data_IF_028781002602
#
_entry.id   IF_028781002602
#
_cell.length_a   1.000
_cell.length_b   1.000
_cell.length_c   1.000
_cell.angle_alpha   90.00
_cell.angle_beta   90.00
_cell.angle_gamma   90.00
#
_symmetry.space_group_name_H-M   'P 1'
#
loop_
_entity.id
_entity.type
_entity.pdbx_description
1 polymer ?
#
# COMPACT_ATOMS: atom_id res chain seq x y z
N UNK A 1 -9.74 2.54 10.16
CA UNK A 1 -9.79 1.88 8.97
C UNK A 1 -11.70 1.23 9.03
N UNK A 2 -12.20 1.96 10.09
CA UNK A 2 -13.63 1.64 9.91
C UNK A 2 -14.61 1.97 8.95
N UNK A 3 -13.96 3.46 8.59
CA UNK A 3 -14.49 4.45 7.90
C UNK A 3 -14.01 4.25 6.51
N UNK A 4 -13.15 4.29 6.18
CA UNK A 4 -12.43 3.61 4.78
C UNK A 4 -11.85 2.69 4.11
N UNK A 5 -11.80 1.98 3.29
CA UNK A 5 -10.94 1.37 2.93
C UNK A 5 -9.71 1.65 2.80
N UNK A 6 -9.06 -0.10 3.04
CA UNK A 6 -7.73 0.22 4.21
C UNK A 6 -6.66 0.88 2.97
N UNK A 7 -7.30 1.07 1.74
CA UNK A 7 -5.91 1.53 0.58
C UNK A 7 -6.13 3.04 0.51
N UNK A 8 -7.87 3.11 0.45
CA UNK A 8 -8.00 4.93 1.00
C UNK A 8 -7.39 5.53 1.93
N UNK A 9 -7.48 4.73 3.50
CA UNK A 9 -6.84 4.79 4.43
C UNK A 9 -5.19 5.28 4.17
N UNK A 10 -4.37 4.54 3.75
CA UNK A 10 -3.05 4.78 3.19
C UNK A 10 -3.09 6.19 2.54
N UNK A 11 -3.74 6.47 1.38
CA UNK A 11 -3.68 7.16 0.40
C UNK A 11 -3.97 8.95 1.66
N UNK A 12 -5.42 9.06 2.46
CA UNK A 12 -5.49 9.69 2.96
C UNK A 12 -4.08 10.46 3.85
N UNK A 13 -3.78 9.22 4.50
CA UNK A 13 -2.39 9.31 5.56
C UNK A 13 -1.27 10.31 4.46
N UNK A 14 -1.19 9.49 3.31
CA UNK A 14 0.17 10.22 2.33
C UNK A 14 -0.72 11.75 2.20
N UNK A 15 -1.99 11.76 1.79
CA UNK A 15 -2.18 13.07 1.49
C UNK A 15 -1.71 14.07 2.41
N UNK A 16 -2.40 14.27 3.45
CA UNK A 16 -2.38 14.47 4.87
C UNK A 16 -0.87 14.82 5.25
N UNK A 17 0.62 14.07 5.07
CA UNK A 17 1.63 14.09 5.19
C UNK A 17 2.17 15.05 3.81
N UNK A 18 1.80 14.50 2.76
CA UNK A 18 2.14 15.76 1.50
C UNK A 18 2.21 17.03 1.74
N UNK A 19 0.57 17.37 2.36
CA UNK A 19 0.24 18.61 2.46
C UNK A 19 0.61 19.19 3.40
N UNK A 20 1.25 18.29 4.71
CA UNK A 20 2.36 19.01 5.84
C UNK A 20 3.49 19.80 4.68
N UNK A 21 4.27 18.65 4.10
CA UNK A 21 5.34 18.82 3.42
C UNK A 21 5.49 20.41 2.66
N UNK A 22 4.31 20.25 1.98
CA UNK A 22 4.33 21.41 0.85
C UNK A 22 3.60 22.75 1.72
N UNK A 23 3.21 22.52 3.19
CA UNK A 23 3.11 23.98 3.79
C UNK A 23 4.28 24.32 4.51
N UNK A 24 5.29 23.66 4.54
CA UNK A 24 6.75 23.56 5.38
C UNK A 24 6.94 24.81 3.93
N UNK A 25 7.25 24.29 3.24
CA UNK A 25 7.71 24.85 1.70
C UNK A 25 6.99 25.86 1.27
N UNK A 26 6.33 26.16 1.08
CA UNK A 26 5.20 27.47 0.93
C UNK A 26 5.38 28.68 2.20
N UNK A 27 4.83 28.28 3.27
CA UNK A 27 4.54 29.15 4.21
C UNK A 27 6.41 29.73 4.92
N UNK A 28 7.13 29.20 4.97
CA UNK A 28 8.15 28.80 5.84
C UNK A 28 9.52 28.90 4.84
N UNK A 29 9.82 27.88 4.52
CA UNK A 29 11.11 27.62 3.62
C UNK A 29 11.59 28.12 2.50
N UNK A 30 10.69 28.70 1.77
CA UNK A 30 10.67 29.63 0.57
C UNK A 30 10.73 31.58 0.91
N UNK A 31 9.91 32.02 2.17
CA UNK A 31 10.27 33.12 2.35
C UNK A 31 11.07 33.41 3.41
N UNK A 32 11.87 32.00 3.75
CA UNK A 32 12.72 32.22 4.80
C UNK A 32 14.20 32.79 3.78
N UNK A 33 14.04 31.67 2.89
CA UNK A 33 15.08 31.79 1.69
C UNK A 33 14.84 33.05 0.81
N UNK A 34 14.28 33.58 0.64
CA UNK A 34 13.97 34.85 -0.32
C UNK A 34 14.55 35.87 0.56
N UNK A 35 13.95 35.83 1.70
CA UNK A 35 14.58 37.00 3.06
C UNK A 35 16.54 37.13 3.13
N UNK A 36 16.84 35.96 2.79
CA UNK A 36 18.32 35.27 3.03
C UNK A 36 19.18 35.85 1.78
N UNK A 37 18.29 35.76 0.76
CA UNK A 37 18.56 36.56 -0.71
C UNK A 37 18.91 37.40 -0.82
N UNK A 38 17.69 38.47 -0.67
CA UNK A 38 17.49 39.95 -0.22
C UNK A 38 18.56 40.54 0.64
N UNK A 39 18.68 39.83 1.47
CA UNK A 39 19.63 40.79 2.74
C UNK A 39 21.13 40.52 2.34
N UNK A 40 21.38 39.72 1.17
CA UNK A 40 22.65 39.24 0.59
C UNK A 40 23.07 40.26 -0.41
N UNK A 41 21.82 40.02 -1.34
CA UNK A 41 22.10 41.52 -2.21
C UNK A 41 21.50 43.35 -1.84
N UNK A 42 21.17 42.73 -0.48
CA UNK A 42 21.51 45.22 -0.35
C UNK A 42 22.48 45.12 0.77
N UNK A 43 23.37 43.63 1.12
CA UNK A 43 24.33 43.71 2.15
C UNK A 43 24.03 44.08 3.16
N UNK A 44 22.72 43.92 3.17
CA UNK A 44 22.25 43.61 4.97
C UNK A 44 22.71 42.91 5.49
N UNK A 45 22.55 42.47 7.37
CA UNK A 45 22.50 41.19 8.00
C UNK A 45 21.30 40.49 7.91
N UNK A 46 21.54 39.17 7.51
CA UNK A 46 20.08 37.87 7.35
C UNK A 46 19.43 37.75 8.68
N UNK A 47 18.19 37.88 8.76
CA UNK A 47 17.40 36.96 9.64
C UNK A 47 17.86 35.81 10.18
N UNK A 48 18.82 35.49 10.72
CA UNK A 48 19.54 34.09 11.00
C UNK A 48 18.43 33.39 11.90
N UNK A 49 17.68 33.60 12.48
CA UNK A 49 16.30 32.77 12.82
C UNK A 49 15.14 32.33 12.09
N UNK A 50 14.93 33.25 11.05
CA UNK A 50 14.45 32.95 9.70
C UNK A 50 15.14 31.34 8.84
N UNK A 51 16.34 31.93 9.04
CA UNK A 51 16.81 30.37 8.70
C UNK A 51 16.87 29.72 9.11
N UNK A 52 17.43 29.57 10.17
CA UNK A 52 17.26 28.36 11.22
C UNK A 52 15.78 27.53 11.45
N UNK A 53 14.80 28.28 11.06
CA UNK A 53 13.21 28.03 10.93
C UNK A 53 13.37 27.22 9.80
N UNK A 54 13.27 27.78 8.50
CA UNK A 54 13.98 26.91 7.65
C UNK A 54 14.39 25.91 7.19
N UNK A 55 15.78 25.54 8.09
CA UNK A 55 16.63 23.95 8.09
C UNK A 55 15.64 23.23 8.38
N UNK A 56 15.63 23.45 9.96
CA UNK A 56 14.48 22.84 11.00
C UNK A 56 13.06 21.89 10.07
N UNK A 57 12.14 23.04 9.09
CA UNK A 57 11.44 22.89 8.65
C UNK A 57 11.79 21.70 7.22
N UNK A 58 12.73 21.65 6.53
CA UNK A 58 13.50 21.25 5.59
C UNK A 58 13.90 20.20 5.92
N UNK A 59 14.64 19.91 7.72
CA UNK A 59 14.71 18.59 8.22
C UNK A 59 13.48 17.30 8.14
N UNK A 60 12.58 18.34 8.61
CA UNK A 60 11.20 17.14 9.10
C UNK A 60 11.15 16.81 7.76
N UNK A 61 10.77 18.04 6.43
CA UNK A 61 10.06 17.36 5.25
C UNK A 61 11.16 15.75 5.08
N UNK A 62 12.53 16.42 5.19
CA UNK A 62 13.24 14.95 4.94
C UNK A 62 13.18 13.72 5.72
N UNK A 63 12.69 13.48 6.54
CA UNK A 63 12.05 12.45 7.66
C UNK A 63 10.95 11.75 6.78
N UNK A 64 10.38 12.65 6.45
CA UNK A 64 8.67 12.19 5.89
C UNK A 64 9.09 12.05 4.21
N UNK A 65 9.72 12.21 3.68
CA UNK A 65 9.93 11.36 2.73
C UNK A 65 9.75 10.43 1.68
N UNK A 66 10.33 9.66 2.47
CA UNK A 66 10.39 7.90 2.54
C UNK A 66 9.10 7.39 2.78
N UNK A 67 8.31 7.78 3.70
CA UNK A 67 7.16 7.47 4.41
C UNK A 67 6.07 7.58 2.89
N UNK A 68 5.89 9.31 2.85
CA UNK A 68 5.03 9.46 1.75
C UNK A 68 5.27 8.96 0.06
N UNK A 69 6.82 8.49 -0.08
CA UNK A 69 6.82 8.19 -1.92
C UNK A 69 6.41 6.62 -1.46
N UNK A 70 6.80 5.59 -0.06
CA UNK A 70 6.45 4.64 -0.34
C UNK A 70 4.99 4.39 -0.47
N UNK A 71 3.90 5.22 0.18
CA UNK A 71 2.23 5.57 0.48
C UNK A 71 2.38 5.80 -1.17
N UNK A 72 2.81 6.82 -1.89
CA UNK A 72 2.07 6.83 -3.27
C UNK A 72 2.34 5.69 -4.18
N UNK A 73 3.38 4.59 -3.90
CA UNK A 73 3.81 3.44 -4.37
C UNK A 73 3.11 2.24 -3.81
N UNK A 74 2.31 2.10 -3.15
CA UNK A 74 1.66 1.45 -2.08
C UNK A 74 0.83 0.63 -2.74
N UNK A 75 -0.12 1.55 -4.05
CA UNK A 75 -0.84 0.56 -4.79
C UNK A 75 -0.81 -0.61 -4.99
N UNK A 76 1.06 -0.40 -5.76
CA UNK A 76 1.84 -1.45 -5.99
C UNK A 76 1.91 -2.90 -5.21
N UNK A 77 1.33 -2.79 -4.04
CA UNK A 77 1.82 -3.87 -2.53
C UNK A 77 0.52 -3.70 -2.08
N UNK A 78 -0.36 -4.45 -2.67
CA UNK A 78 -1.65 -4.96 -2.06
C UNK A 78 -1.64 -5.66 -1.03
N UNK A 79 -0.74 -6.69 -0.52
CA UNK A 79 -0.09 -6.95 0.43
C UNK A 79 0.19 -6.31 2.42
N UNK A 80 0.93 -5.03 1.53
CA UNK A 80 0.51 -4.02 2.94
C UNK A 80 -0.61 -3.58 3.53
N UNK A 81 -1.06 -3.08 2.38
CA UNK A 81 -2.55 -2.57 3.39
C UNK A 81 -3.51 -3.33 3.30
N UNK A 82 -3.71 -4.95 2.94
CA UNK A 82 -4.32 -5.61 2.86
C UNK A 82 -4.53 -6.65 3.85
N UNK A 83 -3.51 -6.02 4.53
CA UNK A 83 -3.05 -7.22 5.89
C UNK A 83 -3.92 -6.79 7.27
N UNK A 84 -4.24 -7.35 8.07
CA UNK A 84 -5.02 -7.21 9.28
C UNK A 84 -4.63 -6.26 10.34
N UNK A 85 -2.87 -5.94 10.08
CA UNK A 85 -2.44 -4.88 11.10
C UNK A 85 -1.58 -4.11 10.13
N UNK A 86 -2.66 -3.65 9.11
CA UNK A 86 -1.90 -2.80 8.22
C UNK A 86 -1.42 -1.51 8.56
N UNK A 87 -1.97 -0.83 9.98
CA UNK A 87 -1.36 0.47 10.12
C UNK A 87 -0.22 0.21 11.01
N UNK A 88 -0.38 -0.96 11.43
CA UNK A 88 1.37 -1.21 11.91
C UNK A 88 2.58 -1.51 10.61
N UNK A 89 1.92 -1.86 9.78
CA UNK A 89 3.05 -2.10 9.03
C UNK A 89 3.34 -0.59 8.02
N UNK A 90 2.37 -0.05 8.20
CA UNK A 90 2.96 1.25 7.52
C UNK A 90 3.35 1.99 8.44
N UNK A 91 3.03 2.05 9.88
CA UNK A 91 4.25 2.36 11.13
C UNK A 91 5.23 2.31 10.81
N UNK A 92 5.91 0.94 11.17
CA UNK A 92 6.94 0.63 10.99
C UNK A 92 7.77 1.12 9.68
N UNK A 93 7.22 0.61 8.55
CA UNK A 93 7.93 1.31 7.15
C UNK A 93 8.16 2.56 7.36
N UNK A 94 7.75 3.19 7.86
CA UNK A 94 7.54 4.94 8.07
C UNK A 94 8.71 5.21 9.20
N UNK A 95 9.14 4.38 10.25
CA UNK A 95 9.89 4.37 11.44
C UNK A 95 11.41 3.75 10.62
N UNK A 96 11.06 2.78 9.71
CA UNK A 96 12.21 2.23 8.73
C UNK A 96 12.82 3.66 7.87
N UNK A 97 11.83 4.01 6.62
CA UNK A 97 12.30 5.50 6.44
C UNK A 97 12.52 6.36 6.85
N UNK A 98 12.60 6.24 8.02
CA UNK A 98 12.96 7.83 8.85
C UNK A 98 14.32 7.51 9.53
N UNK A 99 14.52 6.20 10.08
CA UNK A 99 15.99 5.82 9.92
C UNK A 99 17.25 5.62 9.19
N UNK A 100 16.24 5.56 8.07
CA UNK A 100 17.44 5.53 6.62
C UNK A 100 17.60 7.27 6.51
N UNK A 101 16.39 7.69 6.76
CA UNK A 101 16.87 9.55 6.63
C UNK A 101 17.88 10.07 7.34
N UNK A 102 17.80 9.28 8.74
CA UNK A 102 18.43 9.86 9.96
C UNK A 102 19.91 9.73 9.50
N UNK A 103 20.20 8.59 9.29
CA UNK A 103 21.66 8.55 8.80
C UNK A 103 22.21 9.06 7.61
N UNK A 104 21.26 9.69 6.69
CA UNK A 104 21.92 10.52 5.70
C UNK A 104 22.12 11.84 6.54
N UNK A 105 20.83 12.30 7.29
CA UNK A 105 21.03 13.98 7.77
C UNK A 105 22.52 13.95 9.12
N UNK A 106 22.41 12.82 9.55
CA UNK A 106 23.63 12.60 10.58
C UNK A 106 24.95 12.57 9.50
N UNK A 107 24.95 12.27 8.77
CA UNK A 107 26.32 11.78 7.60
C UNK A 107 26.46 13.36 7.61
N UNK A 108 25.33 14.02 6.61
CA UNK A 108 25.53 15.78 6.36
C UNK A 108 26.11 17.18 7.26
N UNK A 109 25.90 15.89 8.35
CA UNK A 109 26.55 16.90 10.00
C UNK A 109 28.32 16.03 10.27
N UNK A 110 28.96 15.23 9.54
CA UNK A 110 30.05 14.73 9.94
C UNK A 110 29.95 13.27 10.68
N UNK A 111 28.68 12.74 10.88
CA UNK A 111 28.86 12.32 11.61
C UNK A 111 28.79 10.86 11.25
N UNK A 112 29.56 9.68 11.23
CA UNK A 112 29.54 8.64 10.51
C UNK A 112 28.72 7.44 11.23
N UNK A 113 27.67 7.54 11.74
CA UNK A 113 27.33 6.36 12.32
C UNK A 113 26.80 5.32 11.05
N UNK A 114 27.15 4.12 10.76
CA UNK A 114 27.16 3.68 9.71
C UNK A 114 26.31 2.22 9.77
N UNK A 115 26.26 1.78 11.17
CA UNK A 115 25.88 0.90 11.72
C UNK A 115 24.10 1.08 11.55
N UNK A 116 23.38 2.30 11.48
CA UNK A 116 22.34 2.46 10.96
C UNK A 116 21.35 1.47 10.05
N UNK A 117 22.08 2.01 8.85
CA UNK A 117 21.66 1.18 7.52
C UNK A 117 21.68 -0.34 7.42
N UNK A 118 23.06 -0.88 8.12
CA UNK A 118 22.30 -2.65 8.34
C UNK A 118 21.24 -2.81 9.84
N UNK A 119 21.30 -1.77 10.37
CA UNK A 119 19.74 -1.88 11.02
C UNK A 119 18.17 -1.82 10.49
N UNK A 120 18.78 -1.04 9.75
CA UNK A 120 17.21 -0.58 8.73
C UNK A 120 17.19 -1.52 7.97
N UNK A 121 17.75 -2.24 7.03
CA UNK A 121 17.95 -3.09 6.18
C UNK A 121 17.43 -4.99 6.97
N UNK A 122 17.96 -4.93 7.96
CA UNK A 122 17.62 -5.67 8.73
C UNK A 122 15.72 -5.91 9.32
N UNK A 123 15.52 -4.83 9.68
CA UNK A 123 14.13 -4.18 9.95
C UNK A 123 13.12 -4.52 8.79
N UNK A 124 13.65 -3.91 7.37
CA UNK A 124 12.97 -3.74 6.48
C UNK A 124 12.97 -5.47 5.85
N UNK A 125 14.00 -6.38 5.86
CA UNK A 125 13.86 -8.14 5.48
C UNK A 125 12.74 -8.69 6.60
N UNK A 126 12.92 -8.40 8.02
CA UNK A 126 11.87 -8.89 9.28
C UNK A 126 10.62 -8.24 8.80
N UNK A 127 10.05 -7.06 8.62
CA UNK A 127 9.00 -6.41 7.87
C UNK A 127 8.81 -7.56 6.39
N UNK A 128 9.16 -7.66 5.74
CA UNK A 128 8.82 -8.39 4.55
C UNK A 128 8.64 -10.00 4.54
N UNK A 129 9.19 -10.53 5.58
CA UNK A 129 9.45 -12.07 5.73
C UNK A 129 8.27 -12.13 6.79
N UNK A 130 7.78 -11.20 7.39
CA UNK A 130 6.25 -11.25 8.05
C UNK A 130 5.14 -10.83 7.47
N UNK A 131 5.15 -9.78 6.91
CA UNK A 131 4.42 -9.72 5.69
C UNK A 131 3.66 -10.70 4.19
N UNK A 132 5.29 -11.39 3.90
CA UNK A 132 5.38 -12.63 2.84
C UNK A 132 4.78 -13.71 3.71
N UNK A 133 4.48 -14.12 4.98
CA UNK A 133 4.15 -15.59 5.59
C UNK A 133 3.49 -15.55 4.66
N UNK A 134 3.37 -16.78 4.22
CA UNK A 134 1.68 -17.28 4.03
C UNK A 134 1.08 -17.68 5.17
N UNK A 135 -0.01 -17.99 4.86
CA UNK A 135 -1.09 -18.42 6.25
C UNK A 135 -1.19 -19.84 6.23
N UNK A 136 0.03 -19.93 6.66
CA UNK A 136 0.08 -22.03 6.86
C UNK A 136 -0.50 -22.70 7.15
N UNK A 137 -1.89 -22.17 8.11
CA UNK A 137 -3.40 -22.84 8.33
C UNK A 137 -4.23 -23.18 7.38
N UNK A 138 -4.12 -22.20 5.95
CA UNK A 138 -4.40 -22.18 5.11
C UNK A 138 -4.03 -23.37 3.99
N UNK A 139 -3.19 -23.24 4.36
CA UNK A 139 -1.60 -24.76 3.00
C UNK A 139 -2.01 -26.06 3.57
N UNK A 140 -2.23 -26.14 4.86
CA UNK A 140 -2.60 -27.87 5.91
C UNK A 140 -3.61 -27.41 5.62
N UNK A 141 -4.77 -27.35 5.09
CA UNK A 141 -5.97 -27.65 4.58
C UNK A 141 -6.06 -27.88 3.49
N UNK A 142 -5.45 -26.84 2.64
CA UNK A 142 -5.25 -27.28 0.79
C UNK A 142 -4.89 -28.70 0.98
N UNK A 143 -3.84 -29.26 1.54
CA UNK A 143 -2.97 -30.29 1.33
C UNK A 143 -3.99 -31.54 1.69
N UNK A 144 -4.61 -31.67 2.58
CA UNK A 144 -5.43 -32.75 2.90
C UNK A 144 -7.07 -33.03 2.08
N UNK A 145 -7.28 -32.14 1.39
CA UNK A 145 -8.51 -31.80 0.66
C UNK A 145 -7.88 -32.29 -0.91
N UNK A 146 -8.66 -33.29 -1.14
CA UNK A 146 -8.78 -34.59 -2.04
C UNK A 146 -9.84 -34.26 -2.81
N UNK A 147 -10.32 -33.54 -2.97
CA UNK A 147 -11.66 -32.96 -3.53
C UNK A 147 -11.04 -32.26 -4.76
N UNK A 148 -11.18 -32.44 -5.86
CA UNK A 148 -11.53 -31.59 -7.10
C UNK A 148 -12.52 -30.67 -7.27
N UNK A 149 -11.72 -29.68 -6.99
CA UNK A 149 -13.08 -27.78 -7.37
C UNK A 149 -13.89 -27.72 -8.68
N UNK A 150 -14.48 -28.13 -9.12
CA UNK A 150 -15.27 -28.24 -10.60
C UNK A 150 -15.07 -26.20 -10.79
N UNK A 151 -14.59 -26.02 -11.97
CA UNK A 151 -14.30 -24.68 -12.43
C UNK A 151 -15.89 -24.23 -12.32
N UNK A 152 -17.33 -24.97 -12.88
CA UNK A 152 -18.57 -24.39 -12.19
C UNK A 152 -18.82 -23.98 -11.06
N UNK A 153 -18.68 -24.57 -9.94
CA UNK A 153 -19.06 -24.23 -8.87
C UNK A 153 -17.79 -22.67 -8.57
N UNK A 154 -17.05 -22.80 -8.80
CA UNK A 154 -15.92 -21.50 -9.00
C UNK A 154 -16.47 -20.33 -9.72
N UNK A 155 -16.73 -20.28 -10.92
CA UNK A 155 -17.77 -19.49 -11.76
C UNK A 155 -18.83 -19.00 -11.17
N UNK A 156 -19.78 -19.66 -10.39
CA UNK A 156 -21.34 -19.18 -9.64
C UNK A 156 -20.60 -18.34 -8.42
N UNK A 157 -19.38 -18.37 -7.90
CA UNK A 157 -19.00 -17.75 -7.24
C UNK A 157 -18.60 -16.19 -7.46
N UNK A 158 -17.38 -16.24 -8.78
CA UNK A 158 -17.11 -15.33 -8.86
C UNK A 158 -18.50 -14.54 -9.88
N UNK A 159 -19.62 -14.80 -10.00
CA UNK A 159 -20.49 -14.63 -11.10
C UNK A 159 -21.35 -14.00 -10.19
N UNK A 160 -21.61 -13.90 -8.78
CA UNK A 160 -22.56 -13.62 -7.95
C UNK A 160 -21.75 -12.45 -6.96
N UNK A 161 -20.17 -12.65 -6.47
CA UNK A 161 -19.45 -12.24 -5.67
C UNK A 161 -18.83 -10.71 -6.78
N UNK A 162 -17.99 -11.18 -7.74
CA UNK A 162 -17.60 -10.38 -8.34
C UNK A 162 -18.06 -9.69 -9.41
N UNK A 163 -18.46 -10.47 -10.60
CA UNK A 163 -19.45 -10.12 -11.59
C UNK A 163 -20.66 -8.61 -11.13
N UNK A 164 -21.07 -8.53 -9.94
CA UNK A 164 -21.97 -7.50 -9.77
C UNK A 164 -21.30 -5.94 -9.84
N UNK A 165 -19.71 -6.16 -9.83
CA UNK A 165 -18.76 -5.01 -10.21
C UNK A 165 -18.21 -5.23 -11.28
N UNK A 166 -17.75 -6.32 -11.60
CA UNK A 166 -17.10 -6.59 -12.80
C UNK A 166 -17.35 -7.21 -13.97
N UNK A 167 -18.38 -6.91 -14.56
CA UNK A 167 -19.13 -6.91 -16.05
C UNK A 167 -19.17 -5.72 -16.80
N UNK A 168 -19.53 -6.18 -17.77
CA UNK A 168 -20.11 -5.56 -19.43
C UNK A 168 -20.75 -4.33 -18.42
N UNK A 169 -21.53 -4.94 -17.75
CA UNK A 169 -22.87 -4.03 -17.27
C UNK A 169 -22.77 -4.35 -15.70
N UNK A 170 -21.84 -3.53 -14.79
CA UNK A 170 -22.28 -3.81 -13.58
C UNK A 170 -23.65 -3.53 -13.18
N UNK A 171 -24.14 -4.21 -11.92
CA UNK A 171 -25.33 -4.04 -11.21
C UNK A 171 -25.19 -3.68 -10.04
N UNK A 172 -24.29 -3.01 -9.43
CA UNK A 172 -23.73 -2.31 -8.06
C UNK A 172 -23.95 -1.18 -8.14
N UNK A 173 -24.43 -0.80 -7.26
CA UNK A 173 -25.01 0.96 -7.39
C UNK A 173 -23.62 1.45 -6.89
N UNK A 174 -23.76 2.60 -8.20
CA UNK A 174 -21.62 3.56 -8.15
C UNK A 174 -21.34 3.08 -9.12
N UNK A 175 -21.49 2.08 -9.66
CA UNK A 175 -20.57 1.74 -11.02
C UNK A 175 -21.15 2.04 -12.38
N UNK A 176 -20.61 2.43 -13.02
CA UNK A 176 -21.13 2.52 -14.91
C UNK A 176 -20.72 1.66 -15.59
N UNK A 177 -19.34 1.86 -15.25
CA UNK A 177 -17.72 0.47 -15.81
C UNK A 177 -17.26 -0.29 -15.00
N UNK A 178 -16.81 -1.28 -15.48
CA UNK A 178 -16.23 -2.13 -14.53
C UNK A 178 -14.91 -1.49 -14.27
N UNK A 179 -14.30 -1.30 -12.63
CA UNK A 179 -13.56 -0.74 -12.08
C UNK A 179 -12.10 -1.10 -12.99
N UNK A 180 -11.29 -0.30 -13.62
CA UNK A 180 -9.88 -0.61 -14.32
C UNK A 180 -10.41 -1.98 -15.40
N UNK A 181 -11.33 -1.44 -16.07
CA UNK A 181 -11.57 -2.41 -17.17
C UNK A 181 -11.29 -4.08 -17.26
N UNK A 182 -11.40 -4.19 -15.83
CA UNK A 182 -11.22 -6.05 -15.37
C UNK A 182 -12.32 -6.63 -15.41
N UNK A 183 -13.02 -7.16 -16.20
CA UNK A 183 -14.28 -8.21 -16.57
C UNK A 183 -14.02 -9.57 -15.56
N UNK A 184 -14.76 -9.86 -15.48
CA UNK A 184 -15.56 -11.56 -15.36
C UNK A 184 -16.87 -12.17 -16.11
N UNK A 185 -16.92 -11.80 -17.45
CA UNK A 185 -18.31 -12.47 -17.66
C UNK A 185 -18.15 -13.69 -18.73
N UNK A 186 -16.78 -14.11 -18.74
CA UNK A 186 -16.30 -15.08 -19.53
C UNK A 186 -15.57 -15.79 -18.98
N UNK A 187 -14.92 -17.43 -18.95
CA UNK A 187 -14.23 -18.14 -18.31
C UNK A 187 -12.87 -17.58 -18.94
N UNK A 188 -12.67 -17.10 -19.87
CA UNK A 188 -11.34 -16.70 -20.56
C UNK A 188 -10.74 -15.58 -19.41
N UNK A 189 -12.17 -14.50 -19.36
CA UNK A 189 -11.67 -13.60 -18.94
C UNK A 189 -11.26 -13.24 -17.05
N UNK A 190 -12.02 -14.64 -16.22
CA UNK A 190 -11.70 -14.98 -15.38
C UNK A 190 -10.16 -15.55 -15.25
N UNK A 191 -9.86 -16.67 -16.57
CA UNK A 191 -8.29 -17.49 -16.68
C UNK A 191 -7.06 -15.90 -16.83
N UNK A 192 -7.28 -15.04 -17.93
CA UNK A 192 -6.70 -14.41 -17.63
C UNK A 192 -6.71 -13.31 -16.62
N UNK A 193 -7.27 -13.27 -15.45
CA UNK A 193 -6.99 -12.47 -14.08
C UNK A 193 -6.91 -13.57 -13.19
N UNK A 194 -6.39 -14.47 -13.27
CA UNK A 194 -6.05 -15.58 -11.95
C UNK A 194 -5.56 -15.08 -11.35
N UNK A 195 -4.46 -14.18 -11.37
CA UNK A 195 -3.23 -13.49 -10.65
C UNK A 195 -3.14 -12.57 -10.16
N UNK A 196 -4.37 -11.70 -10.63
CA UNK A 196 -5.48 -10.76 -10.14
C UNK A 196 -6.33 -10.77 -9.09
N UNK A 197 -7.21 -12.55 -9.22
CA UNK A 197 -7.98 -12.47 -8.13
C UNK A 197 -6.75 -13.35 -6.57
N UNK A 198 -6.16 -14.13 -7.47
CA UNK A 198 -5.12 -14.51 -6.18
C UNK A 198 -4.80 -13.19 -5.09
N UNK A 199 -3.89 -12.19 -5.68
CA UNK A 199 -3.34 -11.18 -5.22
C UNK A 199 -4.95 -9.86 -4.32
N UNK A 200 -5.72 -10.24 -4.39
CA UNK A 200 -6.71 -9.40 -4.41
C UNK A 200 -7.95 -9.68 -3.67
N UNK A 201 -8.42 -11.26 -3.98
CA UNK A 201 -8.89 -12.23 -2.81
C UNK A 201 -8.33 -12.92 -2.23
N UNK A 202 -7.20 -13.56 -1.99
CA UNK A 202 -6.27 -14.54 -1.23
C UNK A 202 -5.31 -14.25 -0.47
N UNK A 203 -4.27 -12.94 -1.52
CA UNK A 203 -3.07 -12.81 -0.45
C UNK A 203 -3.23 -11.55 0.52
N UNK A 204 -4.21 -10.99 0.28
CA UNK A 204 -4.83 -9.40 0.58
C UNK A 204 -6.16 -9.06 0.97
N UNK A 205 -7.09 -9.93 0.81
CA UNK A 205 -8.48 -9.82 1.72
C UNK A 205 -8.93 -8.55 1.27
N UNK A 206 -8.77 -7.97 0.04
CA UNK A 206 -8.93 -6.46 -0.17
C UNK A 206 -10.26 -6.67 -1.16
N UNK A 207 -10.36 -7.72 -2.06
CA UNK A 207 -11.83 -7.75 -3.27
C UNK A 207 -12.48 -8.63 -2.06
N UNK A 208 -13.79 -8.75 -2.12
CA UNK A 208 -14.61 -7.44 -2.41
C UNK A 208 -14.49 -6.35 -1.67
N UNK A 209 -14.13 -4.83 -1.74
CA UNK A 209 -13.76 -3.97 -0.92
C UNK A 209 -15.11 -4.10 0.12
N UNK A 210 -14.55 -4.28 1.43
CA UNK A 210 -15.47 -4.32 2.94
C UNK A 210 -16.06 -5.02 2.43
N UNK A 211 -15.85 -6.49 1.75
CA UNK A 211 -16.88 -7.26 1.70
C UNK A 211 -18.12 -7.10 1.63
N UNK A 212 -18.59 -6.06 0.46
CA UNK A 212 -19.64 -5.83 0.05
C UNK A 212 -20.53 -6.38 -0.52
N UNK A 213 -20.09 -7.60 -1.18
CA UNK A 213 -20.95 -8.80 -1.81
C UNK A 213 -21.00 -9.74 -0.95
N UNK A 214 -20.24 -10.06 0.79
CA UNK A 214 -20.43 -10.96 1.32
C UNK A 214 -20.14 -12.06 0.72
N UNK A 215 -18.46 -12.01 -0.03
CA UNK A 215 -17.71 -13.51 0.08
C UNK A 215 -17.88 -13.93 1.36
N UNK A 216 -18.21 -15.39 1.25
CA UNK A 216 -17.46 -16.06 2.55
C UNK A 216 -15.90 -16.38 2.99
N UNK A 217 -15.59 -16.99 4.02
CA UNK A 217 -14.71 -17.69 3.71
C UNK A 217 -14.30 -18.98 3.34
N UNK A 218 -15.57 -19.55 3.36
CA UNK A 218 -15.49 -20.78 2.60
C UNK A 218 -15.67 -20.45 1.13
N UNK A 219 -15.79 -19.79 0.45
CA UNK A 219 -16.00 -19.43 -1.22
C UNK A 219 -14.60 -18.64 -1.41
N UNK A 220 -14.37 -17.94 -0.56
CA UNK A 220 -12.55 -17.63 -0.73
C UNK A 220 -11.90 -19.22 -0.38
N UNK A 221 -11.83 -20.01 0.62
CA UNK A 221 -10.86 -21.21 0.33
C UNK A 221 -10.86 -21.73 -0.93
N UNK A 222 -12.43 -22.11 -1.08
CA UNK A 222 -12.74 -22.86 -2.45
C UNK A 222 -11.85 -22.10 -4.13
N UNK A 223 -12.33 -20.49 -3.81
CA UNK A 223 -11.19 -20.31 -4.93
C UNK A 223 -9.98 -20.44 -4.84
N UNK A 224 -9.35 -19.99 -3.66
CA UNK A 224 -7.94 -20.68 -3.14
C UNK A 224 -7.65 -22.26 -3.72
N UNK A 225 -7.82 -22.90 -3.22
CA UNK A 225 -7.90 -24.19 -3.48
C UNK A 225 -8.02 -24.52 -5.00
N UNK A 226 -8.87 -24.54 -5.67
CA UNK A 226 -8.88 -24.08 -7.39
C UNK A 226 -7.77 -23.30 -8.02
N UNK A 227 -7.20 -22.26 -7.59
CA UNK A 227 -6.06 -21.65 -8.10
C UNK A 227 -4.60 -22.74 -7.84
N UNK A 228 -4.73 -23.26 -6.57
CA UNK A 228 -3.93 -24.48 -5.97
C UNK A 228 -3.45 -25.57 -6.86
N UNK A 229 -4.96 -26.05 -7.68
CA UNK A 229 -5.19 -27.19 -8.40
C UNK A 229 -4.96 -26.58 -9.97
N UNK A 230 -4.67 -25.85 -9.99
CA UNK A 230 -4.06 -25.60 -11.31
C UNK A 230 -4.91 -24.51 -11.66
N UNK A 231 -6.09 -23.94 -11.28
CA UNK A 231 -7.17 -23.16 -12.17
C UNK A 231 -7.78 -23.62 -13.17
N UNK A 232 -8.31 -24.67 -13.55
CA UNK A 232 -8.57 -25.53 -14.94
C UNK A 232 -10.00 -24.94 -14.99
N UNK A 233 -10.34 -23.92 -16.00
CA UNK A 233 -11.74 -23.71 -16.56
C UNK A 233 -12.60 -24.97 -17.66
N UNK A 234 -11.81 -26.33 -17.11
CA UNK A 234 -12.75 -26.99 -18.88
C UNK A 234 -13.25 -28.12 -17.67
N UNK A 235 -13.27 -28.35 -16.36
CA UNK A 235 -13.70 -29.08 -15.69
C UNK A 235 -15.08 -28.79 -14.72
#
# INVERSE_FOLDING_TARGET
TKIFGSRAAYVHVGACLGTIMAANVFRIIIPSQKNMVDAALTNEKPDLQKGINAKIRSIHNNYITLPVLFIMMSSHFPFTYGHKYNWLILALISIIGATVRHYFNLRNKKQHKVWILPLAALGMIFLMMYVSSPKINQINQINNIKEEISFHEINNIIKYRCGVCHSNNPTFEGFEDPPLGIIFDTSEDISKNIGKIKAQVIDSDIMPPGNLTGLTESERNKINLWIHQGANINN
#
